data_IF_229456514992
#
_entry.id   IF_229456514992
#
_cell.length_a   1.000
_cell.length_b   1.000
_cell.length_c   1.000
_cell.angle_alpha   90.00
_cell.angle_beta   90.00
_cell.angle_gamma   90.00
#
_symmetry.space_group_name_H-M   'P 1'
#
loop_
_entity.id
_entity.type
_entity.pdbx_description
1 polymer ?
#
# COMPACT_ATOMS: atom_id res chain seq x y z
N UNK A 1 -4.10 -12.82 -4.17
CA UNK A 1 -3.83 -11.36 -4.56
C UNK A 1 -2.74 -11.05 -5.23
N UNK A 2 -1.60 -11.05 -5.10
CA UNK A 2 0.17 -10.47 -5.46
C UNK A 2 -0.25 -11.17 -6.90
N UNK A 3 -0.17 -12.89 -6.73
CA UNK A 3 -0.03 -13.81 -8.75
C UNK A 3 -0.70 -12.98 -9.37
N UNK A 4 -2.13 -12.56 -9.13
CA UNK A 4 -2.99 -12.53 -10.42
C UNK A 4 -2.41 -10.85 -11.19
N UNK A 5 -1.72 -10.22 -10.96
CA UNK A 5 -1.50 -9.13 -10.75
C UNK A 5 0.02 -8.16 -11.33
N UNK A 6 0.93 -9.01 -10.57
CA UNK A 6 2.00 -8.90 -10.47
C UNK A 6 2.86 -8.74 -11.63
N UNK A 7 2.75 -8.71 -13.18
CA UNK A 7 2.90 -8.81 -13.76
C UNK A 7 2.61 -6.99 -14.75
N UNK A 8 1.55 -6.62 -14.27
CA UNK A 8 1.38 -4.93 -14.40
C UNK A 8 1.07 -4.17 -12.90
N UNK A 9 1.49 -4.82 -12.16
CA UNK A 9 1.10 -3.57 -10.50
C UNK A 9 2.26 -4.39 -9.52
N UNK A 10 3.21 -3.31 -9.01
CA UNK A 10 4.02 -3.61 -8.19
C UNK A 10 3.45 -3.06 -6.86
N UNK A 11 3.55 -3.97 -5.72
CA UNK A 11 3.29 -3.54 -4.53
C UNK A 11 4.48 -2.95 -3.61
N UNK A 12 4.33 -1.89 -2.67
CA UNK A 12 5.52 -1.74 -1.93
C UNK A 12 4.85 -1.33 -0.62
N UNK A 13 5.41 -1.53 0.16
CA UNK A 13 4.66 -1.13 1.82
C UNK A 13 6.17 -0.71 2.10
N UNK A 14 5.47 1.09 2.37
CA UNK A 14 6.28 1.95 3.43
C UNK A 14 5.85 1.76 5.09
N UNK A 15 7.10 1.61 5.89
CA UNK A 15 6.31 1.49 7.27
C UNK A 15 7.30 2.07 8.01
N UNK A 16 7.01 2.65 9.52
CA UNK A 16 7.81 3.01 9.96
C UNK A 16 8.77 2.19 10.70
N UNK A 17 9.82 2.35 10.90
CA UNK A 17 10.91 1.53 11.25
C UNK A 17 11.11 2.47 13.06
N UNK A 18 10.37 0.93 13.49
CA UNK A 18 10.41 0.78 14.96
C UNK A 18 10.50 -0.19 15.50
N UNK A 19 10.54 -0.46 16.70
CA UNK A 19 11.08 -1.85 17.45
C UNK A 19 9.11 -2.37 17.38
N UNK A 20 9.29 -3.28 16.76
CA UNK A 20 8.34 -3.88 16.74
C UNK A 20 8.02 -4.84 18.35
N UNK A 21 7.14 -4.57 19.26
CA UNK A 21 6.93 -5.40 20.32
C UNK A 21 5.58 -6.10 20.10
N UNK A 22 4.78 -6.21 19.61
CA UNK A 22 3.59 -6.49 19.51
C UNK A 22 4.12 -7.71 18.06
N UNK A 23 3.18 -8.64 18.79
CA UNK A 23 3.40 -10.10 17.95
C UNK A 23 2.26 -10.19 16.90
N UNK A 24 1.38 -9.37 17.00
CA UNK A 24 0.52 -9.54 15.48
C UNK A 24 1.17 -8.39 14.10
N UNK A 25 1.62 -7.27 15.55
CA UNK A 25 2.30 -6.63 13.93
C UNK A 25 3.70 -7.00 13.43
N UNK A 26 4.62 -8.58 14.03
CA UNK A 26 5.74 -8.67 13.86
C UNK A 26 5.13 -9.86 12.72
N UNK A 27 3.92 -10.56 13.08
CA UNK A 27 3.22 -11.43 12.21
C UNK A 27 2.79 -10.92 10.98
N UNK A 28 2.10 -9.60 10.76
CA UNK A 28 1.56 -9.06 9.90
C UNK A 28 3.07 -8.67 8.89
N UNK A 29 3.97 -8.16 9.47
CA UNK A 29 4.82 -7.74 8.22
C UNK A 29 6.17 -8.93 8.27
N UNK A 30 6.17 -9.64 8.63
CA UNK A 30 6.77 -11.48 8.08
C UNK A 30 5.85 -12.16 7.07
N UNK A 31 4.73 -11.63 6.84
CA UNK A 31 3.69 -12.12 6.24
C UNK A 31 3.62 -11.53 4.60
N UNK A 32 3.91 -10.17 4.31
CA UNK A 32 4.30 -9.48 3.29
C UNK A 32 5.26 -9.77 2.78
N UNK A 33 5.48 -10.26 1.76
CA UNK A 33 6.54 -11.00 0.77
C UNK A 33 6.92 -9.87 -0.41
N UNK A 34 6.30 -8.86 -0.57
CA UNK A 34 6.72 -7.94 -1.91
C UNK A 34 7.66 -6.84 -1.03
N UNK A 35 7.88 -5.99 -1.79
CA UNK A 35 9.35 -4.43 -1.11
C UNK A 35 8.78 -3.97 -0.15
N UNK A 36 9.63 -4.33 1.03
CA UNK A 36 9.22 -3.47 1.73
C UNK A 36 10.46 -2.18 2.20
N UNK A 37 9.66 -0.99 2.63
CA UNK A 37 10.72 0.39 2.66
C UNK A 37 10.35 0.83 4.31
N UNK A 38 11.29 0.97 5.20
CA UNK A 38 11.43 1.06 6.76
C UNK A 38 11.86 2.78 6.43
N UNK A 39 10.92 3.70 7.57
CA UNK A 39 11.75 5.23 7.11
C UNK A 39 11.41 5.25 8.73
N UNK A 40 11.88 6.22 8.96
CA UNK A 40 12.21 6.73 10.29
C UNK A 40 11.07 7.40 10.54
N UNK A 41 10.23 7.72 12.32
CA UNK A 41 9.17 7.91 12.24
C UNK A 41 9.25 9.70 11.91
N UNK A 42 10.13 10.64 11.67
CA UNK A 42 10.59 12.06 11.46
C UNK A 42 10.78 12.38 10.00
N UNK A 43 11.20 11.07 9.47
CA UNK A 43 11.23 11.33 7.81
C UNK A 43 10.25 12.02 7.01
N UNK A 44 10.61 13.41 6.48
CA UNK A 44 10.20 14.35 5.67
C UNK A 44 9.10 13.38 4.86
N UNK A 45 9.33 12.42 4.14
CA UNK A 45 8.36 11.96 3.50
C UNK A 45 6.50 11.62 3.78
N UNK A 46 6.57 11.58 5.19
CA UNK A 46 5.38 10.97 5.62
C UNK A 46 4.49 12.45 5.54
N UNK A 47 5.08 14.04 5.89
CA UNK A 47 4.87 15.13 6.01
C UNK A 47 4.57 15.34 4.16
N UNK A 48 5.17 15.13 3.44
CA UNK A 48 4.91 15.46 2.21
C UNK A 48 4.09 15.19 1.16
N UNK A 49 3.78 13.74 2.11
CA UNK A 49 2.69 12.46 1.26
C UNK A 49 1.54 13.41 2.22
N UNK A 50 1.30 13.89 2.78
CA UNK A 50 0.08 14.85 3.95
C UNK A 50 -0.54 13.32 4.45
N UNK A 51 0.44 11.93 4.99
CA UNK A 51 -0.19 10.98 5.26
C UNK A 51 -0.18 11.11 7.19
N UNK A 52 -1.59 11.18 7.70
CA UNK A 52 -1.50 11.21 8.91
C UNK A 52 -2.26 10.04 9.78
N UNK A 53 -2.87 9.10 8.90
CA UNK A 53 -3.27 7.72 9.80
C UNK A 53 -2.80 6.98 8.82
N UNK A 54 -2.60 5.43 9.20
CA UNK A 54 -2.59 4.09 8.94
C UNK A 54 -3.68 3.36 9.03
N UNK A 55 -3.89 2.03 8.17
CA UNK A 55 -2.72 2.11 7.14
C UNK A 55 -3.21 3.32 5.81
N UNK A 56 -2.31 3.50 4.88
CA UNK A 56 -2.71 4.64 3.96
C UNK A 56 -2.58 3.57 2.53
N UNK A 57 -3.66 4.02 1.40
CA UNK A 57 -2.68 3.51 0.66
C UNK A 57 -2.81 4.72 -1.02
N UNK A 58 -1.64 4.42 -1.14
CA UNK A 58 -1.68 5.39 -2.71
C UNK A 58 -1.36 4.47 -3.97
N UNK A 59 -2.59 5.18 -5.05
CA UNK A 59 -2.01 4.56 -6.44
C UNK A 59 -1.26 5.56 -7.20
N UNK A 60 -0.08 4.69 -8.15
CA UNK A 60 0.94 5.91 -8.85
C UNK A 60 1.08 4.82 -10.30
N UNK A 61 1.26 5.99 -10.87
CA UNK A 61 1.40 5.35 -12.82
C UNK A 61 2.76 4.90 -12.14
N UNK A 62 3.02 4.56 -13.79
CA UNK A 62 4.35 3.77 -14.47
C UNK A 62 5.13 5.36 -14.66
N UNK A 63 4.51 6.74 -14.61
CA UNK A 63 5.31 7.71 -14.48
C UNK A 63 5.89 8.60 -13.70
N UNK A 64 4.88 7.85 -12.43
CA UNK A 64 5.58 8.14 -11.53
C UNK A 64 4.12 9.42 -10.51
N UNK A 65 2.90 9.71 -11.40
CA UNK A 65 1.90 10.66 -11.25
C UNK A 65 1.43 9.68 -10.17
N UNK A 66 0.33 10.61 -9.10
CA UNK A 66 -0.50 9.86 -8.21
C UNK A 66 -2.03 10.13 -8.71
N UNK A 67 -2.37 8.43 -8.81
CA UNK A 67 -4.05 8.28 -8.95
C UNK A 67 -4.64 8.65 -7.86
N UNK A 68 -4.75 8.02 -7.15
CA UNK A 68 -5.25 8.29 -5.88
C UNK A 68 -4.79 8.05 -4.60
N UNK A 69 -5.50 9.03 -3.75
CA UNK A 69 -4.86 9.09 -2.52
C UNK A 69 -6.17 9.86 -1.57
N UNK A 70 -6.70 8.66 -0.69
CA UNK A 70 -6.53 7.50 -0.35
C UNK A 70 -6.80 6.68 -1.64
N UNK A 71 -6.27 5.67 -2.29
CA UNK A 71 -6.62 4.93 -2.88
C UNK A 71 -7.80 3.80 -1.85
N UNK A 72 -8.56 3.10 -2.50
CA UNK A 72 -9.19 1.69 -2.45
C UNK A 72 -8.39 0.47 -1.39
N UNK A 73 -8.81 0.38 -0.07
CA UNK A 73 -7.96 -0.58 0.35
C UNK A 73 -8.26 -2.17 0.17
N UNK A 74 -7.56 -3.09 0.52
CA UNK A 74 -7.83 -4.22 0.12
C UNK A 74 -8.96 -4.94 1.01
N UNK A 75 -9.85 -4.24 1.77
CA UNK A 75 -10.39 -4.95 2.63
C UNK A 75 -12.31 -4.49 1.94
N UNK A 76 -13.02 -4.38 1.68
CA UNK A 76 -14.07 -3.74 1.42
C UNK A 76 -14.64 -3.25 1.82
N UNK A 77 -14.97 -1.73 1.15
CA UNK A 77 -15.45 -0.58 1.96
C UNK A 77 -17.06 -1.00 2.07
N UNK A 78 -18.14 -0.14 2.52
CA UNK A 78 -19.19 0.31 2.45
C UNK A 78 -20.07 0.29 1.17
N UNK A 79 -19.64 -0.44 -0.27
CA UNK A 79 -20.45 -0.23 -1.27
C UNK A 79 -19.64 -2.00 -2.11
N UNK A 80 -18.56 -2.61 -1.23
CA UNK A 80 -18.20 -3.87 -1.37
C UNK A 80 -17.26 -4.08 -2.35
N UNK A 81 -16.62 -2.55 -2.76
CA UNK A 81 -15.41 -2.27 -3.58
C UNK A 81 -13.77 -2.10 -2.69
N UNK A 82 -13.25 -2.81 -3.39
CA UNK A 82 -12.02 -2.75 -3.03
C UNK A 82 -11.24 -2.50 -4.04
N UNK A 83 -9.83 -2.45 -3.99
CA UNK A 83 -8.46 -1.93 -4.73
C UNK A 83 -8.25 -2.79 -5.91
N UNK A 84 -8.69 -4.08 -5.82
CA UNK A 84 -9.05 -5.00 -6.66
C UNK A 84 -10.32 -4.73 -8.09
N UNK A 85 -10.90 -3.64 -8.23
CA UNK A 85 -11.71 -2.97 -9.18
C UNK A 85 -10.69 -2.09 -10.06
N UNK A 86 -9.87 -1.15 -9.40
CA UNK A 86 -9.06 -0.75 -10.03
C UNK A 86 -7.84 -1.57 -10.90
N UNK A 87 -7.70 -2.29 -10.26
CA UNK A 87 -6.25 -3.37 -10.89
C UNK A 87 -6.90 -3.98 -12.22
N UNK A 88 -8.28 -4.47 -11.99
CA UNK A 88 -8.76 -5.12 -13.16
C UNK A 88 -9.42 -3.94 -14.33
N UNK A 89 -9.43 -2.79 -13.97
CA UNK A 89 -9.78 -1.88 -14.94
C UNK A 89 -8.89 -1.68 -15.04
N UNK A 90 -6.91 -1.20 -14.52
CA UNK A 90 -5.62 -0.89 -15.32
C UNK A 90 -5.36 -2.42 -16.19
N UNK A 91 -5.64 -3.13 -15.70
CA UNK A 91 -5.35 -4.63 -16.46
C UNK A 91 -6.11 -5.46 -18.08
N UNK A 92 -7.42 -5.09 -17.87
CA UNK A 92 -8.03 -5.32 -18.98
C UNK A 92 -7.64 -4.45 -20.44
N UNK A 93 -7.36 -5.05 -21.52
CA UNK A 93 -6.85 -4.59 -22.75
C UNK A 93 -7.13 -3.62 -22.82
#
# INVERSE_FOLDING_TARGET
>A
MFGAYGSKVEFITVYVDKPLTNEAEKKALSQISWKKIALLADDPFWSSMAISTFPYYLLVDHEGNLLNAPALSPTPNGKYETIEKTFFDLIKP
#
